data_IF_612580946184
#
_entry.id   IF_612580946184
#
_cell.length_a   1.000
_cell.length_b   1.000
_cell.length_c   1.000
_cell.angle_alpha   90.00
_cell.angle_beta   90.00
_cell.angle_gamma   90.00
#
_symmetry.space_group_name_H-M   'P 1'
#
loop_
_entity.id
_entity.type
_entity.pdbx_description
1 polymer ?
#
# COMPACT_ATOMS: atom_id res chain seq x y z
N UNK A 1 9.72 -49.77 44.90
CA UNK A 1 10.23 -49.85 43.29
C UNK A 1 9.43 -48.55 43.04
N UNK A 2 10.70 -48.13 42.64
CA UNK A 2 10.62 -46.20 42.61
C UNK A 2 9.90 -45.91 41.07
N UNK A 3 8.97 -44.97 40.70
CA UNK A 3 8.26 -44.35 39.69
C UNK A 3 9.00 -44.25 38.30
N UNK A 4 8.96 -44.86 37.45
CA UNK A 4 9.48 -44.24 36.36
C UNK A 4 8.47 -43.86 35.29
N UNK A 5 7.26 -43.31 35.35
CA UNK A 5 6.16 -42.81 34.68
C UNK A 5 6.58 -41.38 34.32
N UNK A 6 7.35 -40.73 34.93
CA UNK A 6 7.03 -39.19 35.01
C UNK A 6 8.16 -38.80 34.19
N UNK A 7 8.81 -39.32 33.39
CA UNK A 7 10.31 -39.05 32.61
C UNK A 7 10.12 -39.01 31.09
N UNK A 8 8.76 -39.31 30.64
CA UNK A 8 8.24 -39.28 28.85
C UNK A 8 7.25 -38.49 28.59
N UNK A 9 6.92 -37.91 29.39
CA UNK A 9 6.16 -36.53 28.88
C UNK A 9 6.49 -35.08 28.82
N UNK A 10 7.92 -35.12 29.38
CA UNK A 10 8.86 -33.53 29.37
C UNK A 10 9.20 -33.49 27.76
N UNK A 11 9.53 -34.67 27.25
CA UNK A 11 10.28 -34.57 25.40
C UNK A 11 9.26 -34.59 24.43
N UNK A 12 8.30 -34.57 24.58
CA UNK A 12 7.28 -34.62 23.25
C UNK A 12 6.46 -33.23 23.26
N UNK A 13 6.92 -32.17 24.24
CA UNK A 13 5.79 -31.05 24.24
C UNK A 13 7.49 -30.03 23.97
N UNK A 14 8.98 -30.00 23.65
CA UNK A 14 9.81 -29.17 23.58
C UNK A 14 9.78 -29.19 21.54
N UNK A 15 9.56 -30.31 21.31
CA UNK A 15 10.04 -30.62 20.05
C UNK A 15 8.37 -29.63 18.83
N UNK A 16 7.43 -29.20 19.21
CA UNK A 16 6.51 -28.66 18.65
C UNK A 16 6.46 -27.35 19.31
N UNK A 17 7.34 -26.59 19.60
CA UNK A 17 7.47 -25.06 20.11
C UNK A 17 8.68 -24.76 18.96
N UNK A 18 9.78 -25.55 18.51
CA UNK A 18 10.90 -25.08 17.42
C UNK A 18 10.38 -24.91 16.24
N UNK A 19 9.07 -25.25 15.53
CA UNK A 19 8.76 -25.54 14.09
C UNK A 19 7.89 -24.39 13.77
N UNK A 20 7.56 -23.21 14.72
CA UNK A 20 6.53 -22.17 14.53
C UNK A 20 7.75 -21.11 14.40
N UNK A 21 9.49 -21.31 14.69
CA UNK A 21 10.05 -19.89 13.92
C UNK A 21 10.57 -19.79 12.82
N UNK A 22 10.49 -20.86 11.57
CA UNK A 22 11.15 -21.06 10.76
C UNK A 22 10.20 -20.10 9.28
N UNK A 23 9.26 -19.21 9.92
CA UNK A 23 8.16 -18.65 8.34
C UNK A 23 8.77 -17.42 8.23
N UNK A 24 10.17 -17.18 8.51
CA UNK A 24 10.45 -16.10 8.13
C UNK A 24 11.56 -15.83 6.79
N UNK A 25 10.67 -15.57 5.82
CA UNK A 25 11.51 -14.57 4.66
C UNK A 25 11.78 -15.69 3.71
N UNK A 26 10.75 -16.01 2.31
CA UNK A 26 11.24 -16.37 1.28
C UNK A 26 10.98 -15.30 0.74
N UNK A 27 11.64 -14.63 -0.21
CA UNK A 27 11.34 -13.76 -1.24
C UNK A 27 11.35 -14.65 -2.53
N UNK A 28 10.26 -14.66 -3.01
CA UNK A 28 9.86 -15.28 -4.38
C UNK A 28 10.03 -14.55 -5.66
N UNK A 29 10.68 -13.86 -6.41
CA UNK A 29 10.28 -13.08 -7.30
C UNK A 29 9.41 -14.09 -8.12
N UNK A 30 7.77 -13.50 -8.08
CA UNK A 30 7.15 -13.70 -8.85
C UNK A 30 6.92 -14.00 -10.64
N UNK A 31 7.63 -14.58 -11.47
CA UNK A 31 7.42 -14.45 -12.86
C UNK A 31 5.86 -15.54 -12.79
N UNK A 32 5.24 -14.93 -12.99
CA UNK A 32 3.49 -14.95 -13.20
C UNK A 32 2.88 -13.96 -13.82
N UNK A 33 3.23 -13.61 -15.19
CA UNK A 33 2.13 -13.17 -16.05
C UNK A 33 1.23 -14.21 -15.81
N UNK A 34 0.03 -14.24 -14.90
CA UNK A 34 -1.11 -14.71 -14.83
C UNK A 34 -2.04 -14.29 -16.03
N UNK A 35 -2.38 -15.04 -17.33
CA UNK A 35 -3.70 -14.98 -18.11
C UNK A 35 -4.83 -15.18 -17.08
N UNK A 36 -6.20 -14.10 -17.39
CA UNK A 36 -7.45 -14.66 -17.36
C UNK A 36 -8.05 -15.10 -16.21
N UNK A 37 -8.97 -14.28 -15.49
CA UNK A 37 -9.79 -14.50 -14.43
C UNK A 37 -9.14 -14.96 -13.11
N UNK A 38 -8.09 -14.37 -12.07
CA UNK A 38 -8.30 -14.54 -10.85
C UNK A 38 -8.60 -13.44 -10.07
N UNK A 39 -9.25 -13.72 -9.20
CA UNK A 39 -9.98 -12.69 -7.88
C UNK A 39 -9.41 -11.33 -8.13
N UNK A 40 -9.26 -10.33 -8.56
CA UNK A 40 -8.31 -9.15 -8.48
C UNK A 40 -7.21 -9.18 -7.03
N UNK A 41 -8.25 -9.59 -5.78
CA UNK A 41 -7.40 -9.61 -5.01
C UNK A 41 -7.70 -8.41 -4.12
N UNK A 42 -6.97 -7.82 -3.17
CA UNK A 42 -7.29 -6.92 -2.05
C UNK A 42 -5.79 -6.25 -2.05
N UNK A 43 -6.28 -4.56 -2.39
CA UNK A 43 -5.63 -3.69 -2.59
C UNK A 43 -5.76 -2.65 -1.57
N UNK A 44 -4.66 -2.13 -1.25
CA UNK A 44 -4.95 -1.06 0.24
C UNK A 44 -5.02 0.50 -0.92
N UNK A 45 -5.61 1.56 -0.49
CA UNK A 45 -5.19 2.47 -1.16
C UNK A 45 -4.55 3.79 -0.31
N UNK A 46 -3.68 4.38 -0.24
CA UNK A 46 -3.43 5.68 0.59
C UNK A 46 -4.56 7.15 0.55
N UNK A 47 -4.92 7.70 1.28
CA UNK A 47 -5.93 8.43 0.69
C UNK A 47 -5.17 10.04 1.77
N UNK A 48 -5.18 10.78 1.00
CA UNK A 48 -4.18 11.86 1.13
C UNK A 48 -5.80 12.93 0.83
N UNK A 49 -4.92 14.29 1.60
CA UNK A 49 -5.79 15.02 1.98
C UNK A 49 -6.21 16.13 1.38
N UNK A 50 -6.74 15.79 -0.14
CA UNK A 50 -7.06 16.52 -1.31
C UNK A 50 -8.08 16.06 -2.06
N UNK A 51 -8.82 16.72 -2.23
CA UNK A 51 -10.37 16.62 -3.33
C UNK A 51 -10.49 16.35 -4.29
N UNK A 52 -9.06 16.94 -5.04
CA UNK A 52 -8.83 15.91 -6.49
C UNK A 52 -8.54 14.67 -6.20
N UNK A 53 -7.69 14.15 -5.46
CA UNK A 53 -6.75 12.99 -5.05
C UNK A 53 -8.04 12.13 -4.85
N UNK A 54 -8.85 12.61 -3.69
CA UNK A 54 -10.12 11.49 -2.83
C UNK A 54 -10.93 11.18 -4.30
N UNK A 55 -11.21 12.25 -5.45
CA UNK A 55 -11.92 12.00 -6.76
C UNK A 55 -11.51 10.80 -7.46
N UNK A 56 -10.50 11.17 -7.62
CA UNK A 56 -9.47 10.42 -8.90
C UNK A 56 -9.46 8.57 -7.77
N UNK A 57 -9.29 8.54 -6.65
CA UNK A 57 -8.80 7.15 -5.76
C UNK A 57 -10.46 6.53 -5.90
N UNK A 58 -11.18 7.47 -5.76
CA UNK A 58 -12.77 6.66 -5.67
C UNK A 58 -13.48 6.09 -7.07
N UNK A 59 -12.99 7.11 -7.94
CA UNK A 59 -13.24 6.29 -9.71
C UNK A 59 -12.26 5.07 -9.77
N UNK A 60 -11.24 5.33 -9.34
CA UNK A 60 -10.18 4.01 -9.84
C UNK A 60 -10.63 2.63 -8.82
N UNK A 61 -10.85 3.47 -7.24
CA UNK A 61 -11.57 2.19 -6.42
C UNK A 61 -12.90 1.60 -6.89
N UNK A 62 -13.64 2.35 -7.81
CA UNK A 62 -15.25 1.58 -8.04
C UNK A 62 -14.62 1.31 -9.44
N UNK A 63 -14.36 1.28 -10.48
CA UNK A 63 -13.98 0.20 -11.27
C UNK A 63 -13.42 -0.99 -11.05
N UNK A 64 -11.98 -0.56 -10.19
CA UNK A 64 -11.38 -1.97 -9.46
C UNK A 64 -12.50 -2.41 -8.51
N UNK A 65 -13.79 -2.78 -7.67
CA UNK A 65 -14.45 -3.52 -7.18
C UNK A 65 -15.39 -4.07 -7.78
N UNK A 66 -16.31 -3.03 -9.33
CA UNK A 66 -17.39 -3.44 -9.99
C UNK A 66 -16.53 -3.97 -11.34
N UNK A 67 -15.68 -4.14 -12.14
CA UNK A 67 -15.28 -4.39 -13.02
C UNK A 67 -14.33 -5.47 -12.90
N UNK A 68 -13.44 -5.47 -12.07
CA UNK A 68 -12.09 -6.48 -11.28
C UNK A 68 -12.67 -7.68 -10.18
N UNK A 69 -13.21 -7.33 -9.37
CA UNK A 69 -13.71 -7.39 -8.72
C UNK A 69 -12.52 -7.77 -7.57
N UNK A 70 -12.21 -6.30 -7.64
CA UNK A 70 -11.03 -6.59 -6.15
C UNK A 70 -11.85 -5.49 -5.21
N UNK A 71 -10.87 -6.00 -3.71
CA UNK A 71 -11.26 -5.42 -2.24
C UNK A 71 -10.48 -4.60 -2.05
N UNK A 72 -10.91 -3.54 -2.04
CA UNK A 72 -10.21 -1.96 -2.00
C UNK A 72 -10.27 -1.56 -0.33
N UNK A 73 -9.55 -1.78 -0.06
CA UNK A 73 -9.22 -0.61 2.09
C UNK A 73 -8.38 0.58 1.17
N UNK A 74 -9.22 1.93 1.85
CA UNK A 74 -8.63 3.14 1.89
C UNK A 74 -8.65 3.27 3.12
N UNK A 75 -7.10 4.12 3.33
CA UNK A 75 -6.29 4.68 4.40
C UNK A 75 -5.95 6.02 4.61
N UNK A 76 -6.66 6.56 5.00
CA UNK A 76 -5.80 8.26 5.39
C UNK A 76 -4.72 8.30 5.82
N UNK A 77 -3.74 8.87 5.53
CA UNK A 77 -2.49 8.71 5.95
C UNK A 77 -1.81 10.44 5.38
N UNK A 78 -0.88 10.60 5.70
CA UNK A 78 -0.04 11.82 5.71
C UNK A 78 0.91 12.13 4.06
N UNK A 79 0.63 12.72 3.38
CA UNK A 79 1.70 12.49 2.31
C UNK A 79 3.12 12.10 2.98
N UNK A 80 4.38 11.90 1.46
CA UNK A 80 5.31 11.68 1.85
C UNK A 80 5.71 10.22 2.34
N UNK A 81 6.87 10.58 3.41
CA UNK A 81 7.73 9.45 3.98
C UNK A 81 6.78 8.61 4.76
N UNK A 82 5.87 9.06 5.34
CA UNK A 82 4.75 8.41 6.04
C UNK A 82 3.63 7.22 5.29
N UNK A 83 3.84 7.42 4.27
CA UNK A 83 2.81 6.87 3.17
C UNK A 83 3.97 5.82 2.79
N UNK A 84 5.51 6.50 2.09
CA UNK A 84 5.90 5.58 1.14
C UNK A 84 6.35 4.52 2.32
N UNK A 85 6.62 4.57 4.00
CA UNK A 85 7.22 3.68 5.12
C UNK A 85 6.08 2.84 4.86
N UNK A 86 4.31 2.95 4.66
CA UNK A 86 3.46 2.28 4.58
C UNK A 86 3.47 1.27 3.68
N UNK A 87 4.08 1.91 2.23
CA UNK A 87 3.87 0.94 0.77
C UNK A 87 5.13 -0.08 1.37
N UNK A 88 6.19 0.09 1.60
CA UNK A 88 7.40 -0.91 1.62
C UNK A 88 6.82 -1.64 2.83
N UNK A 89 6.18 -1.27 4.13
CA UNK A 89 6.10 -2.15 5.14
C UNK A 89 4.80 -2.99 4.51
N UNK A 90 3.70 -3.10 3.27
CA UNK A 90 2.88 -3.70 2.75
C UNK A 90 1.67 -3.66 3.11
N UNK A 91 1.80 -2.20 4.00
CA UNK A 91 0.13 -1.62 4.39
C UNK A 91 -0.67 -1.00 3.49
N UNK A 92 0.22 -0.33 2.53
CA UNK A 92 -0.64 0.25 1.22
C UNK A 92 0.04 -0.14 0.40
N UNK A 93 -0.79 -0.51 -0.53
CA UNK A 93 -0.40 -0.84 -1.96
C UNK A 93 -0.32 0.42 -3.45
N UNK A 94 -1.09 0.98 -3.26
CA UNK A 94 -1.09 2.44 -4.21
C UNK A 94 -1.13 3.88 -3.96
N UNK A 95 -0.50 4.93 -4.17
CA UNK A 95 -1.18 6.39 -4.08
C UNK A 95 -1.32 6.57 -5.63
N UNK A 96 -2.26 7.02 -6.01
CA UNK A 96 -3.18 7.70 -7.16
C UNK A 96 -2.73 8.52 -7.74
N UNK A 97 -2.18 9.43 -6.82
CA UNK A 97 -1.24 10.67 -7.14
C UNK A 97 -0.28 11.46 -6.39
N UNK A 98 1.00 11.10 -6.56
CA UNK A 98 1.86 11.84 -5.95
C UNK A 98 2.20 13.40 -6.63
N UNK A 99 2.23 14.33 -5.98
CA UNK A 99 2.37 15.62 -6.62
C UNK A 99 3.81 16.09 -6.97
N UNK A 100 4.96 14.86 -6.95
CA UNK A 100 6.03 14.55 -7.36
C UNK A 100 7.01 14.92 -6.63
N UNK A 101 8.36 15.80 -7.02
CA UNK A 101 9.45 16.68 -6.42
C UNK A 101 10.09 15.39 -6.05
N UNK A 102 10.45 13.65 -6.24
CA UNK A 102 11.11 12.67 -6.31
C UNK A 102 10.69 12.63 -4.32
N UNK A 103 10.16 12.92 -3.57
CA UNK A 103 10.23 12.55 -2.32
C UNK A 103 10.44 10.74 -1.96
N UNK A 104 9.92 10.37 -3.17
CA UNK A 104 9.97 8.77 -2.96
C UNK A 104 11.40 7.97 -3.46
N UNK A 105 12.26 8.73 -3.94
CA UNK A 105 13.70 8.52 -4.30
C UNK A 105 13.88 7.50 -3.44
N UNK A 106 14.09 7.57 -2.02
CA UNK A 106 14.40 6.28 -1.48
C UNK A 106 14.53 5.12 -1.20
N UNK A 107 12.77 4.94 -1.17
CA UNK A 107 11.95 4.08 -1.44
C UNK A 107 12.07 3.20 -3.23
N UNK A 108 12.10 4.27 -4.05
CA UNK A 108 12.38 3.69 -5.65
C UNK A 108 13.29 3.23 -5.44
N UNK A 109 15.04 3.82 -5.48
CA UNK A 109 16.20 3.26 -5.27
C UNK A 109 16.36 2.06 -4.87
N UNK A 110 15.95 1.60 -3.76
CA UNK A 110 16.12 0.39 -3.17
C UNK A 110 15.04 -0.77 -3.32
N UNK A 111 14.28 -0.19 -4.23
CA UNK A 111 12.96 -1.39 -4.89
C UNK A 111 11.55 -1.55 -3.86
N UNK A 112 11.44 -1.07 -2.72
CA UNK A 112 10.55 -0.59 -1.79
C UNK A 112 9.09 -0.42 -2.71
N UNK A 113 9.34 0.97 -3.70
CA UNK A 113 8.33 1.37 -4.48
C UNK A 113 8.72 1.36 -5.64
N UNK A 114 7.62 1.24 -6.53
CA UNK A 114 7.35 1.08 -8.08
C UNK A 114 6.89 2.35 -8.78
N UNK A 115 7.43 3.58 -9.38
CA UNK A 115 6.52 4.29 -10.24
C UNK A 115 5.82 3.63 -11.35
N UNK A 116 4.30 4.01 -11.30
CA UNK A 116 3.89 3.45 -12.72
C UNK A 116 3.27 4.39 -13.44
N UNK A 117 4.23 5.25 -12.97
CA UNK A 117 4.18 6.64 -14.34
C UNK A 117 3.01 7.64 -13.85
N UNK A 118 3.10 8.85 -14.80
CA UNK A 118 1.80 9.70 -14.88
C UNK A 118 0.54 9.41 -15.33
N UNK A 119 -0.76 9.57 -14.61
CA UNK A 119 -2.05 9.22 -14.68
C UNK A 119 -2.50 10.61 -15.28
N UNK A 120 -1.54 11.62 -16.30
CA UNK A 120 -1.96 12.84 -17.36
C UNK A 120 -2.56 13.64 -16.58
N UNK A 121 -2.91 13.59 -15.39
CA UNK A 121 -3.66 14.96 -14.30
C UNK A 121 -2.52 16.10 -14.58
N UNK A 122 -3.06 17.38 -15.05
CA UNK A 122 -1.87 18.67 -14.57
C UNK A 122 -2.30 19.59 -13.61
N UNK A 123 -1.52 19.22 -12.78
CA UNK A 123 -2.02 19.95 -11.37
C UNK A 123 -1.03 21.27 -11.14
N UNK A 124 -2.00 22.36 -10.78
CA UNK A 124 -1.64 23.83 -10.63
C UNK A 124 -1.50 24.58 -9.68
N UNK A 125 -0.79 25.04 -8.63
CA UNK A 125 -0.89 25.38 -7.33
C UNK A 125 -0.46 26.45 -7.67
N UNK A 126 -1.20 28.04 -6.72
CA UNK A 126 -1.55 29.13 -6.76
C UNK A 126 -2.15 30.07 -5.77
N UNK A 127 -2.23 30.85 -6.27
CA UNK A 127 -2.99 32.01 -5.48
C UNK A 127 -4.19 32.24 -6.21
N UNK A 128 -5.39 31.46 -5.70
CA UNK A 128 -6.93 32.53 -6.03
C UNK A 128 -7.18 33.77 -5.43
N UNK A 129 -7.13 34.78 -6.38
CA UNK A 129 -7.83 35.82 -6.56
C UNK A 129 -9.17 36.14 -7.05
N UNK A 130 -10.29 36.66 -6.37
CA UNK A 130 -11.89 36.41 -6.80
C UNK A 130 -11.47 37.01 -7.87
N UNK A 131 -12.54 37.44 -8.85
CA UNK A 131 -12.61 38.29 -10.21
C UNK A 131 -12.74 39.88 -9.38
N UNK A 132 -13.94 39.88 -8.85
CA UNK A 132 -14.50 41.32 -8.33
C UNK A 132 -12.83 41.96 -7.43
N UNK A 133 -12.54 41.19 -6.97
CA UNK A 133 -10.66 41.48 -6.35
C UNK A 133 -9.69 42.43 -7.68
N UNK A 134 -10.00 41.36 -8.25
CA UNK A 134 -8.97 41.81 -9.32
C UNK A 134 -9.90 43.47 -10.59
N UNK A 135 -10.91 43.56 -10.77
CA UNK A 135 -11.70 44.35 -10.91
C UNK A 135 -11.32 45.35 -10.35
N UNK A 136 -11.23 45.31 -9.38
CA UNK A 136 -11.54 46.20 -7.63
C UNK A 136 -10.18 47.16 -7.69
N UNK A 137 -8.64 46.29 -8.04
CA UNK A 137 -7.65 46.49 -7.52
C UNK A 137 -6.55 45.87 -8.49
N UNK A 138 -6.59 46.46 -9.78
CA UNK A 138 -5.96 46.10 -11.01
C UNK A 138 -4.27 45.69 -10.73
#
# INVERSE_FOLDING_TARGET
MKSLLGRRSALATAAIATALVLSGCSSSVNDSASEGSGDCGSYAIAMHAWGGYTASAQVVAEVAKQELGCTITQTTLEEGPVTYDAMEAGTIDVIIEDWGGGRWKDWTDRGAVVEAGENGNIGIIGMYVAPWMVEKYP
#
